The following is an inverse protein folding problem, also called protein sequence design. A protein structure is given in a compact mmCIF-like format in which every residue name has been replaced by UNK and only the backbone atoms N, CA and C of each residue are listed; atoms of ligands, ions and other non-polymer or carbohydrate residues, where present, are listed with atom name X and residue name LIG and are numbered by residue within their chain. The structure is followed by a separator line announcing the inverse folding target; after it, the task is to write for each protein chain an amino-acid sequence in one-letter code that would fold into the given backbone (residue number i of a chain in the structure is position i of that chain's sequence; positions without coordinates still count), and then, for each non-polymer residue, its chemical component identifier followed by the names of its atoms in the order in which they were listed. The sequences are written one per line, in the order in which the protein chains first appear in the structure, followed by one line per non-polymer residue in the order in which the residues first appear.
data_IF_067882295195
#
_entry.id   IF_067882295195
#
_cell.length_a   1.000
_cell.length_b   1.000
_cell.length_c   1.000
_cell.angle_alpha   90.00
_cell.angle_beta   90.00
_cell.angle_gamma   90.00
#
_symmetry.space_group_name_H-M   'P 1'
#
loop_
_entity.id
_entity.type
_entity.pdbx_description
1 polymer ?
#
# COMPACT_ATOMS: atom_id res chain seq x y z
N UNK A 1 6.84 -12.73 -5.12
CA UNK A 1 5.95 -12.89 -3.75
C UNK A 1 6.15 -12.29 -2.64
N UNK A 2 5.91 -10.94 -2.46
CA UNK A 2 5.77 -10.43 -1.38
C UNK A 2 5.45 -11.04 -0.04
N UNK A 3 6.12 -11.91 0.77
CA UNK A 3 5.96 -12.72 1.83
C UNK A 3 5.70 -11.21 2.81
N UNK A 4 4.68 -10.54 3.21
CA UNK A 4 4.26 -9.86 4.23
C UNK A 4 3.83 -10.66 4.83
N UNK A 5 5.08 -11.33 6.13
CA UNK A 5 4.68 -12.16 7.06
C UNK A 5 3.58 -11.95 7.83
N UNK A 6 2.36 -13.35 7.84
CA UNK A 6 1.25 -13.27 8.42
C UNK A 6 0.44 -12.11 8.62
N UNK A 7 -0.11 -11.21 8.01
CA UNK A 7 -0.66 -10.14 8.34
C UNK A 7 -1.81 -10.27 7.56
N UNK A 8 -3.16 -10.28 7.84
CA UNK A 8 -4.17 -10.33 7.68
C UNK A 8 -4.84 -8.91 7.57
N UNK A 9 -5.27 -8.44 6.27
CA UNK A 9 -5.78 -7.60 6.40
C UNK A 9 -7.45 -7.24 6.00
N UNK A 10 -7.84 -8.33 5.75
CA UNK A 10 -9.41 -8.39 5.35
C UNK A 10 -10.19 -7.63 6.09
N UNK A 11 -11.03 -6.30 4.83
CA UNK A 11 -11.89 -5.41 5.45
C UNK A 11 -11.43 -4.43 5.89
N UNK A 12 -9.99 -4.57 6.08
CA UNK A 12 -9.09 -2.71 6.45
C UNK A 12 -9.31 -1.92 5.35
N UNK A 13 -9.08 -0.64 5.57
CA UNK A 13 -8.65 0.40 4.94
C UNK A 13 -7.51 1.07 5.67
N UNK A 14 -6.79 1.25 4.46
CA UNK A 14 -5.16 1.47 4.68
C UNK A 14 -4.76 2.61 4.28
N UNK A 15 -4.09 3.51 4.82
CA UNK A 15 -3.50 4.60 3.97
C UNK A 15 -2.00 4.72 4.19
N UNK A 16 -1.25 4.49 3.05
CA UNK A 16 0.21 4.75 2.85
C UNK A 16 0.40 6.32 3.16
N UNK A 17 1.87 6.39 3.42
CA UNK A 17 2.06 7.79 3.65
C UNK A 17 3.55 7.72 3.25
N UNK A 18 3.63 8.50 2.33
CA UNK A 18 5.36 8.90 1.75
C UNK A 18 5.58 10.11 1.55
N UNK A 19 6.94 10.81 1.52
CA UNK A 19 7.34 12.19 1.27
C UNK A 19 7.36 12.61 0.23
N UNK A 20 7.96 11.65 -1.32
CA UNK A 20 7.69 12.70 -2.12
C UNK A 20 7.09 11.24 -3.53
N UNK A 21 5.84 11.83 -3.94
CA UNK A 21 5.94 10.85 -5.70
C UNK A 21 6.47 10.76 -6.80
N UNK A 22 7.05 10.13 -7.30
CA UNK A 22 7.58 10.26 -8.27
C UNK A 22 6.88 9.46 -8.84
N UNK A 23 7.80 8.44 -9.93
CA UNK A 23 6.57 7.72 -11.08
C UNK A 23 5.71 6.57 -10.50
N UNK A 24 5.51 6.71 -8.94
CA UNK A 24 4.16 6.11 -8.29
C UNK A 24 5.05 4.79 -8.28
N UNK A 25 5.60 3.70 -8.96
CA UNK A 25 6.30 2.56 -8.92
C UNK A 25 6.38 1.66 -7.16
N UNK A 26 6.42 2.43 -6.55
CA UNK A 26 6.64 1.87 -5.11
C UNK A 26 5.75 1.89 -4.20
N UNK A 27 4.79 3.06 -4.59
CA UNK A 27 3.41 2.72 -3.98
C UNK A 27 2.42 2.30 -4.55
N UNK A 28 2.84 2.09 -6.00
CA UNK A 28 2.04 0.66 -6.50
C UNK A 28 2.30 -1.20 -5.80
N UNK A 29 3.35 -1.27 -6.09
CA UNK A 29 3.68 -1.84 -5.77
C UNK A 29 3.69 -2.43 -4.49
N UNK A 30 3.52 -1.51 -3.16
CA UNK A 30 3.36 -1.73 -2.10
C UNK A 30 1.76 -1.79 -1.71
N UNK A 31 0.89 -1.43 -2.77
CA UNK A 31 -0.47 -1.45 -2.50
C UNK A 31 -1.14 -2.96 -3.08
N UNK A 32 0.16 -3.15 -4.49
CA UNK A 32 -0.41 -4.74 -4.70
C UNK A 32 -0.15 -5.33 -3.24
N UNK A 33 0.90 -5.39 -2.73
CA UNK A 33 0.93 -6.73 -1.87
C UNK A 33 -0.06 -6.31 -0.81
N UNK A 34 -0.56 -5.00 -0.17
CA UNK A 34 -1.59 -5.01 0.89
C UNK A 34 -3.03 -5.29 0.24
N UNK A 35 -2.95 -5.22 -0.88
CA UNK A 35 -4.52 -6.26 -1.38
C UNK A 35 -4.52 -7.53 -1.28
N UNK A 36 -3.04 -7.84 -1.88
CA UNK A 36 -2.62 -9.59 -1.58
C UNK A 36 -2.76 -9.87 -0.02
N UNK A 37 -2.75 -8.86 1.09
CA UNK A 37 -3.20 -9.41 1.83
C UNK A 37 -4.56 -9.39 2.47
N UNK A 38 -5.93 -8.54 1.61
CA UNK A 38 -7.20 -8.87 2.07
C UNK A 38 -7.62 -6.93 2.09
N UNK A 39 -6.47 -6.38 1.83
CA UNK A 39 -7.00 -4.97 2.16
C UNK A 39 -8.04 -4.30 1.44
N UNK A 40 -9.47 -3.87 2.21
CA UNK A 40 -10.31 -3.41 1.29
C UNK A 40 -10.52 -1.71 0.26
N UNK A 41 -9.43 -1.51 0.97
CA UNK A 41 -9.21 -0.13 0.33
C UNK A 41 -7.82 -0.09 0.59
N UNK A 42 -7.18 1.13 -0.16
CA UNK A 42 -5.65 1.71 0.25
C UNK A 42 -6.63 2.80 -0.78
N UNK A 43 -5.63 4.49 0.46
CA UNK A 43 -5.66 5.36 -0.17
C UNK A 43 -3.67 5.94 0.00
N UNK A 44 -3.36 6.74 -0.32
CA UNK A 44 -1.94 7.19 -0.10
C UNK A 44 -1.98 8.72 -0.61
N UNK A 45 -1.42 9.51 0.41
CA UNK A 45 -1.12 10.59 0.63
C UNK A 45 0.75 10.71 0.71
N UNK A 46 1.07 11.87 -0.19
CA UNK A 46 2.25 12.37 -0.47
C UNK A 46 2.61 13.91 -0.14
N UNK A 47 3.80 14.17 0.49
CA UNK A 47 4.52 15.34 1.04
C UNK A 47 4.40 16.07 -0.18
N UNK A 48 5.10 15.66 -1.51
CA UNK A 48 5.48 16.29 -2.59
C UNK A 48 5.27 15.54 -3.75
N UNK A 49 5.18 16.19 -4.88
CA UNK A 49 5.65 15.31 -6.24
C UNK A 49 6.40 15.63 -7.12
#
# INVERSE_FOLDING_TARGET
MCQLGNLDLTGQRICLVDDVYTTGRTLRHAATCLYECGAKQICTITLAR
#
